data_IF_018234437398
#
_entry.id   IF_018234437398
#
_cell.length_a   1.000
_cell.length_b   1.000
_cell.length_c   1.000
_cell.angle_alpha   90.00
_cell.angle_beta   90.00
_cell.angle_gamma   90.00
#
_symmetry.space_group_name_H-M   'P 1'
#
loop_
_entity.id
_entity.type
_entity.pdbx_description
1 polymer ?
#
# COMPACT_ATOMS: atom_id res chain seq x y z
N UNK A 1 18.35 -0.23 1.53
CA UNK A 1 17.08 -0.88 1.14
C UNK A 1 17.09 -0.07 -0.39
N UNK A 2 16.62 -0.90 -1.72
CA UNK A 2 15.42 -0.21 -2.62
C UNK A 2 14.31 -0.04 -2.17
N UNK A 3 14.10 1.54 -2.13
CA UNK A 3 12.52 1.99 -1.60
C UNK A 3 12.00 2.51 -3.09
N UNK A 4 10.65 2.04 -2.97
CA UNK A 4 9.57 2.68 -3.89
C UNK A 4 8.63 3.47 -3.23
N UNK A 5 8.80 4.76 -3.68
CA UNK A 5 7.25 5.87 -3.47
C UNK A 5 6.61 6.08 -4.39
N UNK A 6 5.22 5.62 -3.79
CA UNK A 6 4.66 5.80 -4.77
C UNK A 6 3.37 6.78 -4.31
N UNK A 7 3.54 8.09 -4.72
CA UNK A 7 2.97 9.12 -4.83
C UNK A 7 1.72 9.63 -5.49
N UNK A 8 0.58 10.14 -4.51
CA UNK A 8 -0.90 10.38 -4.63
C UNK A 8 -1.28 11.98 -4.59
N UNK A 9 -1.22 12.43 -4.85
CA UNK A 9 -1.55 13.95 -4.74
C UNK A 9 -1.61 14.94 -5.93
N UNK A 10 -2.47 15.44 -6.28
CA UNK A 10 -2.32 16.30 -8.04
C UNK A 10 -1.87 17.95 -7.49
N UNK A 11 -1.86 18.46 -6.22
CA UNK A 11 -0.61 19.79 -5.58
C UNK A 11 0.89 19.33 -5.33
N UNK A 12 1.73 19.66 -5.98
CA UNK A 12 3.42 19.63 -5.39
C UNK A 12 3.39 19.97 -4.17
N UNK A 13 2.78 20.97 -4.21
CA UNK A 13 2.79 22.22 -2.66
C UNK A 13 2.38 22.14 -1.72
N UNK A 14 0.96 20.35 -1.52
CA UNK A 14 -0.02 20.07 -0.64
C UNK A 14 1.25 19.23 0.70
N UNK A 15 0.39 19.31 1.61
CA UNK A 15 1.28 18.09 2.57
C UNK A 15 1.44 16.70 2.49
N UNK A 16 0.93 16.12 1.85
CA UNK A 16 1.55 15.44 0.92
C UNK A 16 2.92 14.87 0.13
N UNK A 17 2.54 16.15 -0.86
CA UNK A 17 3.98 16.55 -1.44
C UNK A 17 5.22 16.65 -0.22
N UNK A 18 4.99 17.86 0.74
CA UNK A 18 6.02 17.69 1.95
C UNK A 18 6.22 16.77 2.56
N UNK A 19 5.36 16.00 2.87
CA UNK A 19 5.61 14.41 3.21
C UNK A 19 6.63 13.42 2.00
N UNK A 20 6.15 13.67 1.06
CA UNK A 20 6.89 12.40 0.11
C UNK A 20 8.21 12.93 -0.06
N UNK A 21 8.78 14.15 0.09
CA UNK A 21 10.09 15.38 -0.36
C UNK A 21 10.51 14.99 0.94
N UNK A 22 10.25 15.07 2.47
CA UNK A 22 10.28 14.64 3.54
C UNK A 22 11.45 13.15 3.51
N UNK A 23 10.29 12.19 2.73
CA UNK A 23 10.70 10.79 3.02
C UNK A 23 11.79 9.93 2.03
N UNK A 24 11.82 11.01 0.76
CA UNK A 24 13.16 11.24 0.12
C UNK A 24 14.18 11.76 0.25
N UNK A 25 14.25 12.27 0.92
CA UNK A 25 15.40 13.02 2.21
C UNK A 25 16.31 12.24 3.11
N UNK A 26 15.12 11.78 3.99
CA UNK A 26 15.13 10.97 4.94
C UNK A 26 16.00 9.64 4.56
N UNK A 27 14.83 8.99 3.84
CA UNK A 27 16.12 7.66 3.86
C UNK A 27 16.94 7.48 2.53
N UNK A 28 17.46 8.64 1.70
CA UNK A 28 18.47 8.67 0.83
C UNK A 28 19.18 8.81 1.79
N UNK A 29 19.57 9.76 2.86
CA UNK A 29 20.23 10.30 4.05
C UNK A 29 20.36 9.18 4.76
N UNK A 30 20.03 8.29 5.04
CA UNK A 30 19.93 7.21 5.72
C UNK A 30 20.66 5.72 4.85
N UNK A 31 20.89 6.29 3.48
CA UNK A 31 21.47 5.22 2.54
C UNK A 31 20.75 4.36 2.25
N UNK A 32 18.91 4.55 2.13
CA UNK A 32 18.41 3.98 0.81
C UNK A 32 18.45 4.41 -0.77
N UNK A 33 18.43 3.74 -1.44
CA UNK A 33 18.22 4.06 -2.83
C UNK A 33 16.73 4.51 -2.78
N UNK A 34 16.77 5.60 -3.60
CA UNK A 34 14.85 5.49 -3.67
C UNK A 34 14.48 6.18 -4.90
N UNK A 35 13.41 5.52 -5.50
CA UNK A 35 12.82 5.93 -6.23
C UNK A 35 11.33 6.49 -6.20
N UNK A 36 10.54 7.35 -7.41
CA UNK A 36 9.27 7.79 -6.88
C UNK A 36 8.62 7.86 -8.14
N UNK A 37 7.51 7.18 -7.50
CA UNK A 37 6.15 7.39 -9.02
C UNK A 37 5.42 8.00 -8.51
N UNK A 38 5.52 9.25 -8.69
CA UNK A 38 4.31 10.56 -9.02
C UNK A 38 3.53 10.21 -9.83
N UNK A 39 2.33 10.33 -9.60
CA UNK A 39 1.09 9.49 -10.60
C UNK A 39 0.64 10.41 -11.17
N UNK A 40 0.50 11.84 -10.66
CA UNK A 40 -0.04 12.81 -11.62
C UNK A 40 0.80 13.42 -12.06
N UNK A 41 2.01 13.76 -11.32
CA UNK A 41 3.39 14.46 -12.64
C UNK A 41 3.29 13.67 -14.12
N UNK A 42 3.02 11.99 -13.72
CA UNK A 42 3.64 10.98 -14.54
C UNK A 42 2.11 10.93 -15.37
N UNK A 43 1.15 11.26 -15.36
CA UNK A 43 -0.09 11.25 -15.35
C UNK A 43 -0.58 9.71 -16.35
N UNK A 44 -0.50 8.98 -15.14
CA UNK A 44 -0.94 8.20 -15.04
C UNK A 44 -2.41 8.01 -15.30
N UNK A 45 -3.06 6.27 -16.31
CA UNK A 45 -4.03 6.29 -16.46
C UNK A 45 -4.21 5.31 -15.78
N UNK A 46 -5.56 5.53 -14.65
CA UNK A 46 -5.95 4.84 -13.74
C UNK A 46 -6.71 4.55 -14.22
N UNK A 47 -7.48 3.86 -15.17
CA UNK A 47 -8.37 3.01 -15.69
C UNK A 47 -7.42 1.77 -16.50
N UNK A 48 -8.06 0.58 -16.14
CA UNK A 48 -7.66 -0.57 -16.53
C UNK A 48 -8.80 -1.14 -17.75
N UNK A 49 -7.34 -1.69 -18.62
CA UNK A 49 -8.31 -2.41 -19.57
C UNK A 49 -7.60 -2.90 -20.66
N UNK A 50 -7.87 -3.27 -22.16
CA UNK A 50 -7.55 -3.84 -23.05
C UNK A 50 -6.20 -3.09 -23.61
N UNK A 51 -5.94 -1.97 -23.38
CA UNK A 51 -4.21 -1.07 -23.70
C UNK A 51 -3.19 -1.31 -22.61
N UNK A 52 -4.03 -2.01 -21.72
CA UNK A 52 -2.78 -2.52 -20.68
C UNK A 52 -2.10 -3.70 -21.35
N UNK A 53 -2.06 -4.34 -22.35
CA UNK A 53 -1.22 -5.26 -23.07
C UNK A 53 -0.60 -5.36 -24.32
N UNK A 54 0.59 -4.79 -24.56
CA UNK A 54 0.78 -5.16 -25.90
C UNK A 54 0.29 -6.32 -26.72
N UNK A 55 -0.09 -7.46 -26.38
CA UNK A 55 -0.41 -8.46 -26.95
C UNK A 55 -1.72 -9.07 -26.03
N UNK A 56 -3.21 -9.54 -26.42
CA UNK A 56 -4.32 -10.31 -25.73
C UNK A 56 -4.22 -11.85 -26.27
N UNK A 57 -4.37 -12.57 -25.20
CA UNK A 57 -4.69 -14.09 -26.05
C UNK A 57 -5.96 -14.09 -26.38
N UNK A 58 -7.27 -13.37 -26.02
CA UNK A 58 -8.13 -13.29 -27.03
C UNK A 58 -8.36 -12.13 -27.20
N UNK A 59 -8.80 -11.43 -28.52
CA UNK A 59 -8.82 -10.09 -28.81
C UNK A 59 -10.92 -9.75 -29.12
N UNK A 60 -11.24 -10.99 -28.84
CA UNK A 60 -12.49 -11.30 -29.07
C UNK A 60 -12.99 -11.13 -27.65
N UNK A 61 -12.84 -11.30 -27.10
CA UNK A 61 -13.12 -10.82 -25.39
C UNK A 61 -12.28 -11.27 -24.80
N UNK A 62 -12.56 -9.67 -23.67
CA UNK A 62 -11.65 -9.22 -22.86
C UNK A 62 -11.71 -9.64 -21.09
N UNK A 63 -10.56 -10.76 -21.15
CA UNK A 63 -10.57 -11.03 -19.17
C UNK A 63 -9.44 -10.79 -18.73
N UNK A 64 -9.60 -9.68 -17.72
CA UNK A 64 -8.37 -8.85 -17.14
C UNK A 64 -7.46 -9.85 -16.58
N UNK A 65 -7.83 -11.01 -15.72
CA UNK A 65 -6.82 -12.17 -15.43
C UNK A 65 -6.36 -12.52 -16.40
N UNK A 66 -6.99 -13.27 -16.64
CA UNK A 66 -6.26 -14.09 -18.67
C UNK A 66 -5.31 -12.69 -19.01
N UNK A 67 -5.43 -11.86 -19.38
CA UNK A 67 -4.57 -11.22 -20.26
C UNK A 67 -3.11 -10.76 -19.60
N UNK A 68 -3.70 -10.46 -17.75
CA UNK A 68 -2.74 -10.21 -17.31
C UNK A 68 -1.28 -11.77 -16.96
N UNK A 69 -2.28 -12.64 -16.74
CA UNK A 69 -1.22 -13.80 -16.99
C UNK A 69 -0.03 -14.12 -18.28
N UNK A 70 -0.88 -13.74 -19.11
CA UNK A 70 -0.22 -14.18 -20.55
C UNK A 70 0.40 -13.50 -20.89
N UNK A 71 0.55 -11.75 -20.37
CA UNK A 71 1.48 -10.56 -20.50
C UNK A 71 2.66 -10.94 -19.57
N UNK A 72 2.86 -11.21 -18.40
CA UNK A 72 3.18 -11.47 -16.93
C UNK A 72 4.76 -12.24 -17.57
N UNK A 73 4.89 -13.74 -18.02
CA UNK A 73 5.56 -14.16 -18.47
C UNK A 73 7.40 -13.37 -19.76
N UNK A 74 6.95 -12.47 -20.32
CA UNK A 74 6.88 -12.15 -21.23
C UNK A 74 7.27 -10.21 -21.52
N UNK A 75 7.20 -9.60 -20.43
CA UNK A 75 7.07 -8.48 -19.92
C UNK A 75 6.02 -7.31 -21.15
N UNK A 76 5.31 -8.25 -21.11
CA UNK A 76 3.91 -8.15 -22.53
C UNK A 76 2.70 -6.89 -22.15
N UNK A 77 3.16 -6.20 -21.05
CA UNK A 77 2.16 -5.04 -20.63
C UNK A 77 2.60 -3.76 -21.17
N UNK A 78 1.81 -2.91 -21.55
CA UNK A 78 1.85 -1.17 -21.95
C UNK A 78 3.03 -0.38 -21.18
N UNK A 79 4.08 0.25 -22.07
CA UNK A 79 5.04 0.97 -21.49
C UNK A 79 5.12 1.46 -20.09
N UNK A 80 3.74 2.15 -19.68
CA UNK A 80 3.83 2.90 -17.99
C UNK A 80 3.42 1.92 -17.33
N UNK A 81 2.69 0.38 -17.62
CA UNK A 81 2.29 -0.39 -16.66
C UNK A 81 3.62 -0.92 -16.53
N UNK A 82 4.37 -1.48 -17.45
CA UNK A 82 5.70 -2.26 -17.40
C UNK A 82 6.87 -1.12 -16.57
N UNK A 83 6.86 -0.08 -16.59
CA UNK A 83 8.06 0.56 -15.96
C UNK A 83 7.27 0.63 -14.42
N UNK A 84 6.12 0.92 -13.80
CA UNK A 84 6.07 0.74 -13.03
C UNK A 84 5.81 -0.38 -12.15
N UNK A 85 5.68 -1.89 -12.50
CA UNK A 85 5.79 -3.36 -12.50
C UNK A 85 7.21 -3.47 -12.29
N UNK A 86 8.28 -2.90 -13.20
CA UNK A 86 9.86 -3.05 -12.71
C UNK A 86 9.98 -2.74 -10.98
N UNK A 87 9.66 -1.19 -11.35
CA UNK A 87 10.20 -0.48 -9.65
C UNK A 87 9.22 -1.22 -8.79
N UNK A 88 8.41 -2.00 -8.49
CA UNK A 88 7.27 -2.26 -7.83
C UNK A 88 8.32 -3.91 -7.74
N UNK A 89 8.66 -4.73 -8.40
CA UNK A 89 9.78 -5.49 -8.37
C UNK A 89 11.15 -5.81 -8.35
N UNK A 90 11.74 -4.48 -8.10
CA UNK A 90 12.82 -3.75 -7.76
C UNK A 90 12.78 -3.77 -6.64
N UNK A 91 11.84 -2.91 -5.85
CA UNK A 91 11.82 -2.74 -4.34
C UNK A 91 11.78 -3.60 -3.21
N UNK A 92 12.31 -3.03 -2.18
CA UNK A 92 12.62 -3.71 -1.06
C UNK A 92 11.75 -3.46 0.33
N UNK A 93 11.29 -1.87 -0.54
CA UNK A 93 10.06 -1.18 1.14
C UNK A 93 9.73 -0.03 0.31
N UNK A 94 8.58 -1.00 0.11
CA UNK A 94 7.11 0.20 -0.67
C UNK A 94 6.58 1.03 0.08
N UNK A 95 6.57 2.38 -0.35
CA UNK A 95 5.60 3.56 0.57
C UNK A 95 4.69 4.29 -0.04
N UNK A 96 3.29 4.04 0.24
CA UNK A 96 2.14 4.59 -0.08
C UNK A 96 1.74 6.06 0.48
N UNK A 97 2.14 7.38 -0.39
CA UNK A 97 1.59 8.44 0.34
C UNK A 97 0.87 8.95 -0.34
N UNK A 98 -0.30 9.02 0.23
CA UNK A 98 -1.41 9.77 -0.08
C UNK A 98 -2.16 10.32 0.56
N UNK A 99 -3.27 11.59 0.57
CA UNK A 99 -4.65 12.21 0.79
C UNK A 99 -5.56 10.42 1.15
N UNK A 100 -6.08 10.69 2.49
CA UNK A 100 -7.01 9.43 3.05
C UNK A 100 -8.71 10.08 2.50
N UNK A 101 -9.21 9.68 1.06
CA UNK A 101 -10.51 9.86 0.40
C UNK A 101 -11.16 9.03 0.11
N UNK A 102 -12.54 9.30 1.00
CA UNK A 102 -13.57 8.13 1.14
C UNK A 102 -13.26 6.99 1.97
N UNK A 103 -12.08 7.20 2.91
CA UNK A 103 -11.90 6.15 3.35
C UNK A 103 -11.25 5.33 2.84
N UNK A 104 -10.22 5.66 1.64
CA UNK A 104 -9.72 4.73 0.84
C UNK A 104 -8.42 5.66 0.26
N UNK A 105 -7.64 4.70 -0.74
CA UNK A 105 -6.60 5.81 -1.33
C UNK A 105 -7.03 6.67 -2.73
N UNK A 106 -6.56 7.65 -3.17
CA UNK A 106 -6.94 8.33 -4.53
C UNK A 106 -7.50 7.16 -5.41
N UNK A 107 -8.57 7.59 -6.30
CA UNK A 107 -8.94 6.98 -7.60
C UNK A 107 -7.47 6.20 -8.17
N UNK A 108 -6.44 7.48 -8.67
CA UNK A 108 -5.28 7.57 -9.17
C UNK A 108 -4.45 6.02 -8.58
N UNK A 109 -4.32 6.37 -7.26
CA UNK A 109 -3.31 4.64 -6.72
C UNK A 109 -4.25 3.40 -6.55
N UNK A 110 -5.56 3.56 -6.42
CA UNK A 110 -6.41 2.31 -6.84
C UNK A 110 -6.25 2.04 -8.21
N UNK A 111 -6.35 2.97 -8.85
CA UNK A 111 -5.82 2.48 -10.81
C UNK A 111 -4.51 1.76 -10.90
N UNK A 112 -3.22 2.36 -9.91
CA UNK A 112 -2.48 2.18 -10.26
C UNK A 112 -1.66 0.79 -9.44
N UNK A 113 -2.70 0.42 -8.42
CA UNK A 113 -2.79 -0.83 -7.80
C UNK A 113 -3.19 -1.83 -8.74
N UNK A 114 -4.59 -1.57 -9.10
CA UNK A 114 -5.17 -2.96 -10.24
C UNK A 114 -4.73 -2.93 -11.35
N UNK A 115 -3.85 -1.97 -11.87
CA UNK A 115 -3.25 -1.73 -13.34
C UNK A 115 -1.79 -3.00 -12.92
N UNK A 116 -0.91 -2.53 -12.04
CA UNK A 116 0.63 -2.93 -11.36
C UNK A 116 0.27 -4.21 -10.76
N UNK A 117 -0.52 -4.10 -9.37
CA UNK A 117 -0.41 -5.51 -8.80
C UNK A 117 -1.18 -6.70 -9.62
N UNK A 118 -0.41 -6.76 -10.83
CA UNK A 118 -1.30 -8.06 -12.00
C UNK A 118 -1.23 -9.42 -11.56
N UNK A 119 -1.95 -9.69 -11.62
CA UNK A 119 -2.29 -11.49 -11.86
C UNK A 119 -0.88 -12.01 -12.62
N UNK A 120 0.26 -13.05 -11.72
CA UNK A 120 1.25 -13.65 -12.39
C UNK A 120 2.51 -12.51 -12.50
N UNK A 121 2.28 -11.16 -11.78
CA UNK A 121 3.43 -10.67 -11.41
C UNK A 121 3.33 -10.71 -9.61
N UNK A 122 2.30 -9.72 -9.04
CA UNK A 122 2.11 -9.59 -7.75
C UNK A 122 1.64 -10.42 -6.61
N UNK A 123 0.77 -11.40 -7.41
CA UNK A 123 0.11 -12.36 -6.74
C UNK A 123 -0.16 -13.99 -8.29
N UNK A 124 -0.18 -14.88 -7.53
CA UNK A 124 -0.81 -15.76 -8.05
C UNK A 124 -1.07 -17.38 -7.41
N UNK A 125 -1.87 -18.20 -8.04
CA UNK A 125 -2.06 -19.54 -6.91
C UNK A 125 -1.11 -19.66 -6.86
N UNK A 126 -1.52 -20.19 -5.37
CA UNK A 126 -0.84 -20.71 -4.40
C UNK A 126 0.41 -19.63 -3.94
N UNK A 127 0.80 -18.18 -4.17
CA UNK A 127 1.26 -17.02 -4.12
C UNK A 127 0.98 -16.18 -3.71
N UNK A 128 0.27 -16.30 -2.33
CA UNK A 128 -0.73 -15.09 -1.44
C UNK A 128 -0.47 -15.58 -0.05
N UNK A 129 -0.54 -14.30 1.17
CA UNK A 129 -0.31 -14.12 2.16
C UNK A 129 0.98 -14.41 2.20
N UNK A 130 1.83 -15.27 3.77
CA UNK A 130 2.77 -15.53 3.78
C UNK A 130 4.05 -16.47 3.26
N UNK A 131 3.46 -16.39 2.27
CA UNK A 131 3.87 -17.50 0.49
C UNK A 131 3.76 -16.10 -0.35
N UNK A 132 3.25 -15.17 -0.52
CA UNK A 132 2.95 -14.10 -1.16
C UNK A 132 4.93 -13.59 -2.30
N UNK A 133 4.49 -13.13 -3.43
CA UNK A 133 5.72 -12.67 -4.09
C UNK A 133 6.56 -11.93 -3.58
N UNK A 134 6.05 -10.86 -2.65
CA UNK A 134 6.98 -9.93 -1.69
C UNK A 134 7.43 -10.53 -0.91
N UNK A 135 7.43 -11.86 -0.52
CA UNK A 135 7.57 -12.78 0.80
C UNK A 135 9.20 -11.69 1.73
N UNK A 136 9.64 -11.47 2.71
CA UNK A 136 10.59 -10.70 3.24
C UNK A 136 10.83 -9.14 2.55
N UNK A 137 9.81 -8.69 1.94
CA UNK A 137 9.94 -7.52 1.40
C UNK A 137 8.78 -6.08 2.25
N UNK A 138 8.83 -5.07 2.81
CA UNK A 138 8.48 -4.00 3.65
C UNK A 138 7.04 -3.28 2.81
N UNK A 139 6.51 -2.88 3.76
CA UNK A 139 5.41 -2.03 3.18
C UNK A 139 4.75 -1.30 4.06
N UNK A 140 4.63 0.23 3.76
CA UNK A 140 3.97 0.88 4.59
C UNK A 140 3.02 2.08 4.16
N UNK A 141 1.67 2.41 4.53
CA UNK A 141 0.98 3.06 4.00
C UNK A 141 1.76 4.63 4.84
N UNK A 142 1.68 5.79 4.14
CA UNK A 142 1.22 7.54 4.83
C UNK A 142 0.43 8.10 4.23
N UNK A 143 -0.26 8.25 5.25
CA UNK A 143 -1.10 9.40 4.57
C UNK A 143 -1.62 10.49 5.72
N UNK A 144 -2.06 11.18 4.92
CA UNK A 144 -3.04 12.82 5.49
C UNK A 144 -4.76 12.48 5.89
N UNK A 145 -5.14 12.86 6.65
CA UNK A 145 -6.64 13.01 7.17
C UNK A 145 -7.25 14.13 7.58
N UNK A 146 -8.16 14.72 7.13
CA UNK A 146 -9.24 15.67 7.95
C UNK A 146 -9.69 15.42 9.17
N UNK A 147 -9.26 14.62 9.55
CA UNK A 147 -10.33 13.95 11.19
C UNK A 147 -8.86 14.04 12.27
N UNK A 148 -9.43 14.73 13.41
CA UNK A 148 -8.46 13.81 14.49
C UNK A 148 -8.52 12.52 14.83
N UNK A 149 -7.53 12.22 15.56
CA UNK A 149 -6.89 10.84 15.50
C UNK A 149 -8.42 10.11 16.25
N UNK A 150 -8.73 10.74 17.58
CA UNK A 150 -10.00 10.47 18.56
C UNK A 150 -11.62 10.10 17.41
N UNK A 151 -11.56 10.43 16.26
CA UNK A 151 -12.79 10.64 15.50
C UNK A 151 -12.69 8.73 14.97
N UNK A 152 -11.21 8.15 14.57
CA UNK A 152 -11.31 6.71 14.25
C UNK A 152 -10.74 6.05 15.47
N UNK A 153 -11.03 6.45 16.46
CA UNK A 153 -10.88 5.10 17.74
C UNK A 153 -11.84 3.95 17.42
N UNK A 154 -12.01 2.85 18.17
CA UNK A 154 -12.79 1.81 18.01
C UNK A 154 -14.36 1.97 18.00
N UNK A 155 -14.45 3.47 18.95
CA UNK A 155 -16.00 4.03 19.45
C UNK A 155 -16.36 5.55 18.74
N UNK A 156 -15.37 5.77 18.19
CA UNK A 156 -15.38 6.87 17.21
C UNK A 156 -15.94 7.17 15.83
N UNK A 157 -16.69 8.30 15.57
CA UNK A 157 -17.91 8.66 14.94
C UNK A 157 -17.08 8.01 13.63
N UNK A 158 -15.93 8.20 12.58
CA UNK A 158 -15.76 7.78 11.35
C UNK A 158 -15.08 6.14 11.09
N UNK A 159 -15.34 5.20 12.86
CA UNK A 159 -14.88 3.85 12.32
C UNK A 159 -13.83 3.88 12.95
N UNK A 160 -13.31 2.40 13.63
CA UNK A 160 -12.12 2.20 13.59
C UNK A 160 -11.18 1.89 12.45
N UNK A 161 -10.13 2.87 12.61
CA UNK A 161 -9.18 2.78 11.48
C UNK A 161 -8.30 1.36 11.65
N UNK A 162 -8.01 0.85 11.94
CA UNK A 162 -7.32 -0.67 11.89
C UNK A 162 -8.76 -1.14 10.57
N UNK A 163 -10.01 -1.32 11.08
CA UNK A 163 -10.68 -2.29 10.50
C UNK A 163 -10.99 -1.48 9.09
N UNK A 164 -10.93 -0.18 9.35
CA UNK A 164 -10.94 0.66 7.96
C UNK A 164 -10.02 -0.09 6.80
N UNK A 165 -8.54 0.37 7.31
CA UNK A 165 -7.30 -0.28 6.81
C UNK A 165 -7.10 -1.66 6.08
N UNK A 166 -8.21 -2.75 6.36
CA UNK A 166 -8.26 -4.47 6.05
C UNK A 166 -7.84 -4.27 4.34
N UNK A 167 -8.69 -3.67 3.92
CA UNK A 167 -8.72 -3.78 2.02
C UNK A 167 -7.18 -3.61 1.88
N UNK A 168 -6.32 -2.38 2.45
CA UNK A 168 -5.40 -2.48 1.84
C UNK A 168 -3.40 -3.06 2.92
N UNK A 169 -4.11 -3.06 3.89
CA UNK A 169 -3.04 -3.90 4.76
C UNK A 169 -2.98 -5.16 4.24
N UNK A 170 -4.38 -5.87 4.45
CA UNK A 170 -4.42 -7.07 4.14
C UNK A 170 -4.90 -7.43 2.61
N UNK A 171 -5.93 -6.98 2.30
CA UNK A 171 -6.37 -7.47 0.74
C UNK A 171 -5.30 -6.95 -0.69
N UNK A 172 -4.55 -5.56 -0.23
CA UNK A 172 -3.41 -5.89 -0.98
C UNK A 172 -1.92 -6.53 -0.81
N UNK A 173 -1.97 -5.39 0.74
CA UNK A 173 0.03 -5.66 0.88
C UNK A 173 0.19 -6.88 1.21
N UNK A 174 -0.59 -7.58 2.51
CA UNK A 174 -0.03 -8.95 3.03
C UNK A 174 -0.48 -10.11 2.26
N UNK A 175 -1.75 -9.80 1.49
CA UNK A 175 -2.51 -10.94 0.11
C UNK A 175 -1.42 -10.83 -0.62
N UNK A 176 -0.48 -10.19 -1.11
CA UNK A 176 1.01 -10.38 -1.59
C UNK A 176 2.62 -10.44 -1.35
N UNK A 177 2.47 -10.99 0.43
CA UNK A 177 2.88 -11.34 0.53
C UNK A 177 4.12 -10.32 1.67
N UNK A 178 3.85 -9.37 1.56
CA UNK A 178 4.53 -7.95 2.48
C UNK A 178 4.23 -8.02 3.91
N UNK A 179 5.62 -7.68 4.81
CA UNK A 179 5.77 -7.32 6.15
C UNK A 179 5.18 -6.04 6.29
N UNK A 180 4.00 -5.70 6.05
CA UNK A 180 3.47 -4.93 6.21
C UNK A 180 3.47 -4.53 7.56
N UNK A 181 4.45 -2.80 7.59
CA UNK A 181 4.21 -1.52 8.84
C UNK A 181 2.94 -1.22 9.43
N UNK A 182 2.99 -0.70 10.23
CA UNK A 182 2.23 0.43 10.83
C UNK A 182 1.93 1.89 10.10
N UNK A 183 1.22 2.21 9.63
CA UNK A 183 0.64 3.30 8.88
C UNK A 183 1.15 4.72 9.82
N UNK A 184 1.63 5.45 8.75
CA UNK A 184 2.25 6.55 9.27
C UNK A 184 0.77 7.77 8.80
N UNK A 185 -0.42 8.61 10.06
CA UNK A 185 -1.37 9.46 9.72
C UNK A 185 -1.28 10.40 9.92
N UNK A 186 -1.28 11.65 9.00
CA UNK A 186 -0.85 12.64 9.72
C UNK A 186 -2.51 13.34 9.73
N UNK A 187 -2.81 13.29 10.96
CA UNK A 187 -4.33 13.84 11.36
C UNK A 187 -4.42 15.16 11.41
N UNK A 188 -6.01 15.45 10.22
CA UNK A 188 -5.98 16.74 10.70
C UNK A 188 -5.00 18.26 10.26
N UNK A 189 -4.41 17.76 9.11
CA UNK A 189 -3.20 18.63 8.69
C UNK A 189 -4.24 20.48 8.16
N UNK A 190 -4.81 19.82 7.95
CA UNK A 190 -5.28 21.48 7.39
C UNK A 190 -6.34 22.61 8.77
N UNK A 191 -6.81 21.92 9.69
CA UNK A 191 -6.92 22.55 11.11
C UNK A 191 -6.13 22.76 12.33
N UNK A 192 -4.58 22.52 12.02
CA UNK A 192 -3.83 22.67 12.69
C UNK A 192 -2.40 23.81 11.83
N UNK A 193 -2.18 24.67 13.52
CA UNK A 193 -1.07 25.71 13.05
C UNK A 193 0.37 25.74 12.23
N UNK A 194 1.23 26.30 12.19
CA UNK A 194 2.64 25.49 11.20
C UNK A 194 3.67 25.01 12.46
N UNK A 195 3.49 25.44 13.66
CA UNK A 195 4.03 24.51 14.66
C UNK A 195 3.66 23.49 14.59
N UNK A 196 2.61 22.96 14.62
CA UNK A 196 2.15 21.26 14.73
C UNK A 196 2.53 20.85 13.41
N UNK A 197 2.52 21.57 12.49
CA UNK A 197 2.99 20.65 11.17
C UNK A 197 3.88 20.51 10.77
N UNK A 198 4.75 21.23 11.60
CA UNK A 198 6.51 21.04 12.09
C UNK A 198 6.64 19.36 12.89
N UNK A 199 5.67 19.54 13.78
CA UNK A 199 5.97 18.45 14.76
C UNK A 199 5.07 16.87 13.80
N UNK A 200 4.46 16.99 13.04
CA UNK A 200 4.00 15.82 12.29
C UNK A 200 5.19 16.08 11.10
N UNK A 201 5.53 16.54 10.58
CA UNK A 201 6.93 16.38 9.91
C UNK A 201 8.30 15.52 10.64
N UNK A 202 8.65 16.11 12.39
CA UNK A 202 9.42 15.61 12.88
C UNK A 202 9.03 14.07 12.87
N UNK A 203 7.82 13.46 13.32
CA UNK A 203 7.42 12.41 13.77
C UNK A 203 7.25 11.67 12.64
N UNK A 204 6.97 12.07 11.04
CA UNK A 204 7.16 11.61 10.60
C UNK A 204 8.38 10.98 9.96
N UNK A 205 9.74 12.05 10.44
CA UNK A 205 11.55 11.86 9.81
C UNK A 205 11.32 10.59 10.97
N UNK A 206 11.23 10.38 12.19
CA UNK A 206 11.62 9.59 13.13
C UNK A 206 11.21 8.26 12.41
N UNK A 207 9.69 8.40 12.25
CA UNK A 207 9.11 6.88 11.87
C UNK A 207 9.97 6.19 10.63
N UNK A 208 10.23 6.95 9.94
CA UNK A 208 11.30 6.66 8.39
C UNK A 208 12.56 5.99 9.07
N UNK A 209 12.89 6.47 10.08
CA UNK A 209 14.53 5.91 10.01
C UNK A 209 14.41 4.25 10.73
N UNK A 210 13.01 3.80 11.32
CA UNK A 210 12.65 2.93 11.87
C UNK A 210 12.58 1.60 10.42
N UNK A 211 12.24 2.04 9.33
CA UNK A 211 11.47 1.45 8.50
C UNK A 211 12.36 -0.57 8.33
N UNK A 212 13.18 -0.22 8.68
CA UNK A 212 14.16 -1.38 8.27
C UNK A 212 13.98 -2.37 10.06
N UNK A 213 13.87 -1.69 10.77
CA UNK A 213 13.49 -2.63 12.37
C UNK A 213 12.11 -2.37 13.20
N UNK A 214 11.13 -2.00 12.65
CA UNK A 214 9.98 -1.43 13.37
C UNK A 214 9.32 -3.30 12.83
N UNK A 215 8.75 -3.07 14.25
CA UNK A 215 7.51 -4.66 13.89
C UNK A 215 6.58 -4.83 13.09
N UNK A 216 6.50 -5.30 12.32
CA UNK A 216 5.22 -5.53 11.16
C UNK A 216 3.83 -5.80 11.91
N UNK A 217 3.09 -5.17 11.21
CA UNK A 217 1.12 -5.94 11.66
C UNK A 217 1.34 -7.01 11.51
N UNK A 218 1.07 -7.90 12.41
CA UNK A 218 0.37 -9.23 12.80
C UNK A 218 -0.80 -9.63 11.51
N UNK A 219 -0.42 -11.00 10.88
CA UNK A 219 -1.03 -11.69 9.88
C UNK A 219 -1.14 -13.07 10.02
N UNK A 220 -2.17 -14.25 10.62
CA UNK A 220 -2.39 -15.38 10.66
C UNK A 220 -1.41 -15.77 9.09
N UNK A 221 -0.60 -16.86 9.66
CA UNK A 221 -0.46 -17.63 8.30
C UNK A 221 -1.25 -18.69 7.53
N UNK A 222 -1.17 -18.91 6.85
CA UNK A 222 -1.94 -19.84 5.59
C UNK A 222 -2.29 -21.30 6.69
N UNK A 223 -1.33 -21.47 6.95
CA UNK A 223 -1.18 -22.79 8.24
C UNK A 223 -2.52 -23.03 9.43
N UNK A 224 -2.57 -21.34 9.90
CA UNK A 224 -3.37 -21.02 10.74
C UNK A 224 -4.93 -21.47 10.24
N UNK A 225 -5.17 -21.69 9.04
CA UNK A 225 -6.42 -21.72 8.44
C UNK A 225 -6.42 -23.60 8.12
N UNK A 226 -7.73 -24.00 7.78
CA UNK A 226 -8.53 -25.38 7.62
C UNK A 226 -8.59 -24.82 6.10
N UNK A 227 -8.72 -25.96 5.07
CA UNK A 227 -8.91 -25.93 3.74
C UNK A 227 -10.27 -25.02 3.54
N UNK A 228 -11.31 -24.95 4.21
CA UNK A 228 -12.22 -24.21 4.28
C UNK A 228 -11.88 -22.25 4.08
N UNK A 229 -11.06 -21.98 4.38
CA UNK A 229 -10.45 -21.10 4.79
C UNK A 229 -10.60 -20.51 6.01
N UNK A 230 -11.34 -20.91 7.23
CA UNK A 230 -11.56 -20.52 8.51
C UNK A 230 -10.40 -20.84 9.34
N UNK A 231 -10.20 -20.13 10.28
CA UNK A 231 -9.09 -20.48 11.68
C UNK A 231 -9.41 -21.60 12.22
N UNK A 232 -8.13 -22.37 12.20
CA UNK A 232 -8.71 -24.04 12.84
C UNK A 232 -9.19 -23.44 14.41
N UNK A 233 -9.30 -24.72 15.04
CA UNK A 233 -10.03 -24.39 16.52
C UNK A 233 -8.79 -24.19 17.66
N UNK A 234 -9.09 -23.17 18.52
CA UNK A 234 -8.18 -22.82 19.18
C UNK A 234 -7.58 -21.72 18.89
N UNK A 235 -7.39 -21.18 17.49
CA UNK A 235 -6.90 -19.89 17.09
C UNK A 235 -7.43 -18.77 17.56
N UNK A 236 -6.77 -17.91 18.32
CA UNK A 236 -7.82 -16.51 18.54
C UNK A 236 -7.50 -15.45 16.56
N UNK A 237 -8.39 -14.95 16.41
CA UNK A 237 -8.52 -13.95 15.19
C UNK A 237 -7.44 -12.79 15.61
N UNK A 238 -6.45 -12.87 14.60
CA UNK A 238 -5.21 -11.68 15.29
C UNK A 238 -4.89 -10.78 14.44
N UNK A 239 -5.13 -11.16 13.20
CA UNK A 239 -5.06 -10.34 12.56
C UNK A 239 -5.68 -8.98 12.48
N UNK A 240 -5.12 -7.86 11.97
CA UNK A 240 -6.13 -6.49 11.67
C UNK A 240 -7.53 -6.91 11.24
N UNK A 241 -8.83 -6.26 11.63
CA UNK A 241 -9.86 -6.41 10.97
C UNK A 241 -10.60 -8.01 11.11
N UNK A 242 -9.39 -9.30 11.95
CA UNK A 242 -10.40 -9.94 11.70
C UNK A 242 -11.10 -10.14 13.57
N UNK A 243 -10.70 -9.32 14.33
CA UNK A 243 -10.83 -9.70 15.65
C UNK A 243 -12.03 -8.78 15.68
N UNK A 244 -13.01 -9.13 16.60
CA UNK A 244 -14.08 -8.31 16.89
C UNK A 244 -14.06 -7.34 18.57
N UNK A 245 -12.76 -7.50 18.55
CA UNK A 245 -12.94 -6.72 20.33
C UNK A 245 -12.22 -5.42 20.48
N UNK A 246 -11.35 -4.97 20.85
CA UNK A 246 -10.64 -4.06 21.08
C UNK A 246 -9.26 -3.46 20.19
N UNK A 247 -9.23 -2.30 19.67
CA UNK A 247 -8.03 -2.80 18.61
C UNK A 247 -6.78 -3.16 18.91
N UNK A 248 -5.88 -3.59 18.26
CA UNK A 248 -5.09 -4.42 19.06
C UNK A 248 -3.23 -3.88 18.20
N UNK A 249 -4.05 -3.25 17.11
CA UNK A 249 -2.31 -3.00 16.77
C UNK A 249 -1.94 -1.72 16.05
N UNK A 250 -2.99 -0.87 15.90
CA UNK A 250 -2.90 0.37 15.57
C UNK A 250 -3.27 1.28 16.95
N UNK A 251 -1.92 2.41 17.38
CA UNK A 251 -2.12 2.95 18.68
C UNK A 251 -3.70 4.02 18.52
#
# INVERSE_FOLDING_TARGET
MRVLIVYAHPEPASFNGAMKDLAVETLTAAGHEVTVSDLYAQNFNPVTGAHDFLHRADTGHLDIGTEQANAAPTAGFAPDVQAEIDKLMAAEFLLLQFPFWWYSVPAMLKGWIDRVFAYGVAYDFGKTWDRGVFSGRRAMLAFTTSAPPTSSFPDGRNGDLERTLWPLHAGVLALCGYEVLQPYVAHAVRWVDQARRDTILAEYRERLLHIASDQPLFFQKLDDYSPDGRLKPGIEPRTPGQHRGPRLHLD
#
